data_IF_071251294388
#
_entry.id   IF_071251294388
#
_cell.length_a   1.000
_cell.length_b   1.000
_cell.length_c   1.000
_cell.angle_alpha   90.00
_cell.angle_beta   90.00
_cell.angle_gamma   90.00
#
_symmetry.space_group_name_H-M   'P 1'
#
loop_
_entity.id
_entity.type
_entity.pdbx_description
1 polymer ?
#
# COMPACT_ATOMS: atom_id res chain seq x y z
N UNK A 1 18.65 16.91 43.75
CA UNK A 1 17.94 15.76 43.30
C UNK A 1 16.88 16.46 41.77
N UNK A 2 17.17 16.95 40.78
CA UNK A 2 16.39 17.18 39.98
C UNK A 2 16.70 17.29 38.72
N UNK A 3 16.84 16.39 37.81
CA UNK A 3 16.84 16.06 36.78
C UNK A 3 15.98 14.66 35.98
N UNK A 4 14.87 14.95 35.81
CA UNK A 4 13.35 14.03 35.52
C UNK A 4 12.24 14.75 34.46
N UNK A 5 12.48 15.91 34.08
CA UNK A 5 11.05 16.60 33.60
C UNK A 5 11.65 17.00 31.86
N UNK A 6 12.64 16.64 31.46
CA UNK A 6 12.47 17.09 30.18
C UNK A 6 12.68 16.32 28.38
N UNK A 7 12.44 15.03 29.01
CA UNK A 7 12.53 14.03 27.89
C UNK A 7 11.08 13.69 27.05
N UNK A 8 10.09 13.87 28.19
CA UNK A 8 8.57 13.92 27.72
C UNK A 8 8.03 14.35 26.70
N UNK A 9 8.43 15.80 26.61
CA UNK A 9 7.93 16.51 26.11
C UNK A 9 8.28 16.75 24.36
N UNK A 10 9.09 16.42 23.69
CA UNK A 10 9.83 16.21 22.76
C UNK A 10 9.26 14.87 21.79
N UNK A 11 8.59 13.81 22.48
CA UNK A 11 7.64 13.02 22.38
C UNK A 11 6.41 13.22 21.51
N UNK A 12 5.61 14.27 22.31
CA UNK A 12 4.47 14.84 21.91
C UNK A 12 4.28 15.57 20.82
N UNK A 13 5.67 16.59 20.86
CA UNK A 13 5.36 17.60 19.74
C UNK A 13 5.96 17.57 18.27
N UNK A 14 7.00 16.33 18.44
CA UNK A 14 7.38 15.37 17.70
C UNK A 14 6.01 14.16 16.67
N UNK A 15 4.84 14.59 17.54
CA UNK A 15 3.40 13.49 16.87
C UNK A 15 2.79 14.63 16.64
N UNK A 16 2.58 15.87 17.16
CA UNK A 16 2.04 16.63 16.42
C UNK A 16 2.35 17.23 15.30
N UNK A 17 3.56 17.61 15.02
CA UNK A 17 4.34 17.93 13.50
C UNK A 17 3.33 16.79 12.34
N UNK A 18 3.60 15.54 12.58
CA UNK A 18 2.92 14.92 11.93
C UNK A 18 1.11 15.07 11.67
N UNK A 19 0.48 15.60 12.80
CA UNK A 19 -0.93 15.40 12.78
C UNK A 19 -1.39 16.68 12.54
N UNK A 20 -0.97 17.83 12.01
CA UNK A 20 -1.65 19.19 11.87
C UNK A 20 -2.26 18.95 10.36
N UNK A 21 -3.36 19.00 11.01
CA UNK A 21 -4.27 18.81 9.60
C UNK A 21 -4.52 18.08 8.63
N UNK A 22 -3.68 17.52 8.07
CA UNK A 22 -2.89 17.79 6.65
C UNK A 22 -3.23 16.30 5.64
N UNK A 23 -4.44 16.18 5.54
CA UNK A 23 -4.63 14.53 4.43
C UNK A 23 -2.91 14.33 3.76
N UNK A 24 -2.29 15.12 3.79
CA UNK A 24 -1.04 14.51 2.78
C UNK A 24 -0.46 13.87 3.08
N UNK A 25 0.07 13.71 4.70
CA UNK A 25 1.18 12.52 4.96
C UNK A 25 0.05 11.29 5.22
N UNK A 26 -0.90 11.00 5.14
CA UNK A 26 -1.78 9.47 5.05
C UNK A 26 -1.88 9.14 3.61
N UNK A 27 -1.98 10.09 2.69
CA UNK A 27 -2.45 9.99 1.69
C UNK A 27 -1.05 9.37 0.75
N UNK A 28 0.24 10.18 1.04
CA UNK A 28 1.54 9.90 0.85
C UNK A 28 2.09 8.38 1.35
N UNK A 29 1.82 8.21 2.26
CA UNK A 29 1.84 6.88 2.73
C UNK A 29 1.16 5.92 1.79
N UNK A 30 -0.34 5.83 1.90
CA UNK A 30 -1.32 4.91 1.02
C UNK A 30 -0.99 4.70 -0.31
N UNK A 31 -0.37 6.11 -0.89
CA UNK A 31 0.11 6.04 -2.36
C UNK A 31 1.16 5.06 -2.51
N UNK A 32 2.26 5.40 -1.89
CA UNK A 32 3.87 4.70 -1.61
C UNK A 32 3.02 3.02 -1.27
N UNK A 33 2.36 3.42 -0.28
CA UNK A 33 2.34 1.37 -0.39
C UNK A 33 1.52 0.78 -1.39
N UNK A 34 0.66 1.62 -1.99
CA UNK A 34 -0.17 1.08 -3.38
C UNK A 34 0.45 0.56 -4.42
N UNK A 35 1.57 1.64 -4.81
CA UNK A 35 2.56 1.99 -5.51
C UNK A 35 3.17 0.84 -5.86
N UNK A 36 4.25 0.53 -4.30
CA UNK A 36 5.25 -0.55 -4.10
C UNK A 36 4.57 -1.52 -4.55
N UNK A 37 3.28 -1.85 -3.69
CA UNK A 37 2.40 -3.37 -3.79
C UNK A 37 2.06 -3.63 -5.21
N UNK A 38 1.78 -2.72 -6.40
CA UNK A 38 1.52 -2.77 -7.65
C UNK A 38 2.64 -3.04 -8.17
N UNK A 39 4.21 -3.09 -7.65
CA UNK A 39 5.51 -3.17 -8.45
C UNK A 39 5.80 -4.55 -7.86
N UNK A 40 5.53 -4.91 -6.96
CA UNK A 40 5.43 -6.26 -6.37
C UNK A 40 4.92 -7.19 -7.06
N UNK A 41 3.42 -7.08 -7.09
CA UNK A 41 2.88 -8.31 -7.50
C UNK A 41 3.23 -8.16 -9.45
N UNK A 42 3.46 -7.12 -9.81
CA UNK A 42 3.92 -7.48 -11.28
C UNK A 42 4.84 -8.18 -11.24
N UNK A 43 6.11 -7.58 -10.49
CA UNK A 43 7.58 -8.63 -10.41
C UNK A 43 7.32 -10.29 -10.25
N UNK A 44 6.32 -10.65 -9.37
CA UNK A 44 6.25 -11.85 -8.81
C UNK A 44 5.47 -12.53 -10.25
N UNK A 45 4.70 -11.72 -11.30
CA UNK A 45 4.34 -12.02 -11.99
C UNK A 45 5.47 -12.37 -13.24
N UNK A 46 5.87 -11.48 -13.54
CA UNK A 46 7.63 -11.82 -14.11
C UNK A 46 8.22 -12.96 -13.75
N UNK A 47 8.68 -12.87 -12.38
CA UNK A 47 9.39 -14.37 -11.91
C UNK A 47 8.36 -15.79 -12.32
N UNK A 48 6.86 -15.55 -12.16
CA UNK A 48 6.23 -16.82 -12.98
C UNK A 48 6.63 -16.99 -13.81
N UNK A 49 6.39 -15.77 -15.11
CA UNK A 49 6.92 -16.48 -16.56
C UNK A 49 8.17 -16.38 -17.20
N UNK A 50 9.28 -16.21 -15.88
CA UNK A 50 10.84 -16.37 -16.09
C UNK A 50 11.23 -18.05 -16.39
N UNK A 51 11.61 -18.37 -17.95
CA UNK A 51 12.27 -19.50 -18.48
C UNK A 51 13.53 -19.50 -17.58
N UNK A 52 14.52 -18.67 -17.02
CA UNK A 52 15.15 -19.02 -16.16
C UNK A 52 14.53 -19.31 -15.08
N UNK A 53 16.04 -19.62 -13.98
CA UNK A 53 15.83 -20.41 -12.49
C UNK A 53 16.12 -18.56 -11.86
N UNK A 54 17.21 -17.73 -12.73
CA UNK A 54 17.95 -16.57 -12.27
C UNK A 54 16.81 -15.47 -12.71
N UNK A 55 16.03 -15.92 -13.80
CA UNK A 55 15.17 -14.80 -13.62
C UNK A 55 13.90 -14.81 -13.14
N UNK A 56 13.79 -15.85 -12.56
CA UNK A 56 12.82 -16.33 -11.62
C UNK A 56 13.51 -15.43 -10.22
N UNK A 57 14.81 -15.59 -9.79
CA UNK A 57 14.99 -15.61 -8.43
C UNK A 57 15.47 -14.11 -8.52
N UNK A 58 16.00 -12.72 -9.13
CA UNK A 58 15.87 -12.08 -9.76
C UNK A 58 14.55 -11.06 -9.85
N UNK A 59 13.53 -11.11 -10.11
CA UNK A 59 11.90 -10.77 -10.01
C UNK A 59 11.35 -11.62 -8.54
N UNK A 60 12.10 -12.25 -7.90
CA UNK A 60 11.54 -12.67 -6.76
C UNK A 60 12.31 -11.69 -5.98
N UNK A 61 13.42 -11.16 -5.65
CA UNK A 61 14.07 -10.61 -4.68
C UNK A 61 13.24 -9.20 -5.08
N UNK A 62 13.31 -8.49 -6.47
CA UNK A 62 12.34 -7.66 -6.79
C UNK A 62 11.09 -6.83 -5.80
N UNK A 63 10.11 -8.22 -5.88
CA UNK A 63 8.98 -8.27 -5.70
C UNK A 63 8.77 -8.30 -3.90
N UNK A 64 9.89 -8.75 -3.16
CA UNK A 64 10.25 -8.94 -1.95
C UNK A 64 10.62 -7.56 -1.34
N UNK A 65 11.58 -7.35 -1.89
CA UNK A 65 11.67 -5.65 -1.38
C UNK A 65 11.34 -5.17 -1.56
N UNK A 66 10.09 -5.06 -2.83
CA UNK A 66 9.19 -3.82 -2.65
C UNK A 66 7.77 -4.35 -2.29
N UNK A 67 7.85 -5.73 -1.53
CA UNK A 67 6.39 -5.66 -1.13
C UNK A 67 6.85 -5.93 0.50
N UNK A 68 8.08 -5.53 0.86
CA UNK A 68 8.93 -5.14 2.10
C UNK A 68 9.08 -3.86 2.44
N UNK A 69 8.96 -2.93 1.51
CA UNK A 69 9.02 -1.83 1.80
C UNK A 69 7.20 -0.80 1.53
N UNK A 70 6.33 -1.72 1.28
CA UNK A 70 4.88 -1.66 1.02
C UNK A 70 4.37 -1.52 2.39
N UNK A 71 4.73 -2.63 3.51
CA UNK A 71 4.78 -2.79 4.31
C UNK A 71 5.19 -1.69 5.52
N UNK A 72 6.47 -1.49 4.93
CA UNK A 72 6.90 0.04 5.89
C UNK A 72 6.09 1.04 5.91
N UNK A 73 5.11 1.67 4.50
CA UNK A 73 4.43 2.53 3.78
C UNK A 73 3.00 2.51 5.33
N UNK A 74 2.70 1.12 4.96
CA UNK A 74 1.51 0.78 5.64
C UNK A 74 1.49 0.87 7.45
N UNK A 75 3.02 0.82 7.73
CA UNK A 75 3.30 0.56 8.85
C UNK A 75 3.37 2.42 9.38
N UNK A 76 3.72 3.11 8.65
CA UNK A 76 3.34 4.76 8.64
C UNK A 76 2.18 5.31 8.66
N UNK A 77 1.69 4.35 7.91
CA UNK A 77 0.23 4.99 7.42
C UNK A 77 -0.58 4.66 8.88
N UNK A 78 -0.60 3.26 9.90
CA UNK A 78 -1.37 3.03 10.71
C UNK A 78 -0.92 3.67 11.99
N UNK A 79 0.08 4.33 11.97
CA UNK A 79 1.18 5.84 13.21
C UNK A 79 -0.06 7.05 12.72
N UNK A 80 -0.87 6.74 11.90
CA UNK A 80 -1.90 8.13 11.50
C UNK A 80 -3.15 7.77 11.07
N UNK A 81 -3.67 6.91 11.01
CA UNK A 81 -4.82 6.40 10.74
C UNK A 81 -4.96 4.90 11.44
N UNK A 82 -6.61 4.80 11.71
CA UNK A 82 -6.93 3.29 12.46
C UNK A 82 -6.39 2.05 11.70
N UNK A 83 -6.06 0.98 11.44
CA UNK A 83 -6.14 -0.21 11.11
C UNK A 83 -7.46 -0.44 9.88
N UNK A 84 -8.43 -0.25 10.65
CA UNK A 84 -9.84 -0.56 10.10
C UNK A 84 -10.13 0.48 9.00
N UNK A 85 -9.41 1.53 8.40
CA UNK A 85 -9.74 2.49 7.45
C UNK A 85 -8.43 2.23 7.05
N UNK A 86 -6.84 2.07 7.22
CA UNK A 86 -5.89 2.20 6.36
C UNK A 86 -6.06 0.92 5.69
N UNK A 87 -6.48 -0.44 6.05
CA UNK A 87 -6.08 -1.57 5.33
C UNK A 87 -6.98 -1.67 4.40
N UNK A 88 -8.39 -2.05 4.38
CA UNK A 88 -9.41 -1.48 3.27
C UNK A 88 -9.02 -0.74 2.09
N UNK A 89 -8.91 0.61 2.24
CA UNK A 89 -8.61 1.49 1.61
C UNK A 89 -7.12 1.02 0.73
N UNK A 90 -5.67 0.90 1.29
CA UNK A 90 -4.85 0.07 0.27
C UNK A 90 -5.18 -0.94 -0.10
N UNK A 91 -5.57 -1.85 0.75
CA UNK A 91 -5.99 -3.21 0.11
C UNK A 91 -7.22 -3.46 -1.23
N UNK A 92 -7.81 -2.58 -1.29
CA UNK A 92 -8.76 -2.46 -2.85
C UNK A 92 -7.93 -1.13 -3.67
N UNK A 93 -7.61 -0.42 -3.50
CA UNK A 93 -6.53 1.04 -4.01
C UNK A 93 -5.72 -0.15 -4.84
N UNK A 94 -4.61 -1.22 -4.40
CA UNK A 94 -3.67 -2.07 -4.59
C UNK A 94 -4.58 -3.11 -5.78
N UNK A 95 -5.61 -3.87 -5.25
CA UNK A 95 -6.64 -4.75 -6.40
C UNK A 95 -7.21 -3.96 -7.84
N UNK A 96 -7.22 -2.59 -7.79
CA UNK A 96 -7.89 -1.57 -8.45
C UNK A 96 -6.67 -1.51 -9.20
N UNK A 97 -5.36 -0.75 -8.85
CA UNK A 97 -4.15 -0.42 -9.12
C UNK A 97 -3.48 -2.33 -10.10
N UNK A 98 -3.70 -3.30 -9.56
CA UNK A 98 -3.26 -4.11 -10.00
C UNK A 98 -4.01 -4.70 -11.21
N UNK A 99 -5.07 -4.75 -11.46
CA UNK A 99 -6.15 -4.93 -12.43
C UNK A 99 -5.63 -4.13 -13.44
N UNK A 100 -5.81 -2.51 -13.30
CA UNK A 100 -5.86 -1.24 -14.17
C UNK A 100 -4.26 -1.51 -14.39
N UNK A 101 -3.44 -1.03 -14.01
CA UNK A 101 -2.39 -1.05 -13.75
C UNK A 101 -1.27 -1.63 -14.54
N UNK A 102 -1.09 -3.05 -13.90
CA UNK A 102 -0.32 -4.15 -13.91
C UNK A 102 -1.02 -4.40 -15.46
N UNK A 103 -2.37 -5.64 -15.07
CA UNK A 103 -2.89 -6.83 -15.66
C UNK A 103 -2.89 -6.09 -17.25
N UNK A 104 -3.91 -4.59 -17.07
CA UNK A 104 -4.00 -4.34 -18.64
C UNK A 104 -3.23 -3.04 -19.06
N UNK A 105 -2.10 -2.53 -18.59
CA UNK A 105 -1.29 -1.40 -19.30
C UNK A 105 -0.37 -2.29 -19.37
N UNK A 106 0.52 -3.02 -18.31
CA UNK A 106 1.78 -3.90 -18.16
C UNK A 106 1.75 -4.85 -19.31
N UNK A 107 0.37 -5.83 -18.74
CA UNK A 107 0.48 -7.64 -19.15
C UNK A 107 -0.33 -7.43 -20.88
N UNK A 108 -1.17 -6.68 -20.85
CA UNK A 108 -2.23 -6.48 -21.98
C UNK A 108 -2.92 -7.01 -21.58
N UNK A 109 -3.62 -7.60 -20.61
CA UNK A 109 -4.66 -8.72 -20.45
C UNK A 109 -5.82 -8.34 -20.18
N UNK A 110 -6.87 -8.95 -21.04
CA UNK A 110 -8.28 -8.47 -21.26
C UNK A 110 -9.25 -8.30 -20.02
N UNK A 111 -9.34 -7.61 -19.27
CA UNK A 111 -10.23 -7.74 -17.86
C UNK A 111 -11.72 -7.73 -18.59
N UNK A 112 -12.46 -8.88 -18.13
CA UNK A 112 -13.79 -9.12 -18.48
C UNK A 112 -14.91 -8.28 -18.15
N UNK A 113 -15.83 -8.29 -18.22
CA UNK A 113 -16.76 -7.45 -17.56
C UNK A 113 -17.65 -7.87 -16.28
N UNK A 114 -17.17 -8.87 -15.94
CA UNK A 114 -17.93 -9.22 -14.65
C UNK A 114 -16.53 -8.94 -13.96
N UNK A 115 -15.22 -9.21 -13.70
CA UNK A 115 -13.96 -8.71 -13.07
C UNK A 115 -14.09 -7.11 -12.93
N UNK A 116 -14.70 -5.97 -13.81
CA UNK A 116 -14.80 -4.69 -13.71
C UNK A 116 -16.25 -4.67 -12.51
N UNK A 117 -16.91 -4.92 -12.32
CA UNK A 117 -18.54 -5.67 -11.93
C UNK A 117 -17.84 -5.98 -10.34
N UNK A 118 -17.01 -6.99 -10.51
CA UNK A 118 -16.10 -7.34 -9.05
C UNK A 118 -15.46 -6.16 -8.31
N UNK A 119 -14.67 -5.17 -9.47
CA UNK A 119 -13.37 -4.43 -8.82
C UNK A 119 -14.86 -2.82 -8.13
N UNK A 120 -15.66 -3.04 -9.16
CA UNK A 120 -16.78 -1.95 -8.41
C UNK A 120 -17.22 -2.28 -6.75
N UNK A 121 -17.70 -3.65 -6.69
CA UNK A 121 -18.15 -4.21 -5.38
C UNK A 121 -16.81 -3.88 -4.56
N UNK A 122 -15.89 -4.43 -4.92
CA UNK A 122 -14.66 -4.11 -3.97
C UNK A 122 -14.55 -2.77 -3.53
N UNK A 123 -14.68 -1.71 -4.55
CA UNK A 123 -14.56 -0.20 -3.84
C UNK A 123 -15.70 0.14 -3.21
N UNK A 124 -17.09 -0.17 -3.21
CA UNK A 124 -18.33 -0.15 -3.11
C UNK A 124 -17.86 -0.75 -1.35
N UNK A 125 -17.53 -1.99 -0.89
CA UNK A 125 -17.23 -2.20 0.07
C UNK A 125 -16.55 -1.80 1.10
N UNK A 126 -14.97 -0.98 0.57
CA UNK A 126 -13.93 -0.20 1.61
C UNK A 126 -14.44 1.41 1.73
N UNK A 127 -15.29 1.59 0.96
CA UNK A 127 -16.33 3.62 1.13
C UNK A 127 -17.16 2.73 2.43
N UNK A 128 -17.46 1.67 2.30
CA UNK A 128 -18.94 1.32 3.36
C UNK A 128 -18.01 1.12 4.77
N UNK A 129 -16.78 -0.11 4.36
CA UNK A 129 -16.17 -0.23 5.66
C UNK A 129 -15.44 1.50 6.20
N UNK A 130 -15.13 2.04 5.66
CA UNK A 130 -14.02 3.39 6.07
C UNK A 130 -15.33 4.99 6.12
N UNK A 131 -16.19 4.79 6.24
CA UNK A 131 -17.57 5.66 6.65
C UNK A 131 -17.79 5.36 8.60
N UNK A 132 -17.21 4.90 9.26
CA UNK A 132 -17.81 4.94 10.62
C UNK A 132 -16.26 5.49 11.05
#
# INVERSE_FOLDING_TARGET
>A
MGVTTMKETNASVRFDIWTSGSLVWPALFALLNVGLSIVANSSFRLSATSSSWRGFLAWQVAGNLAGFLSVLALTGLLRLVPLHVAYPITAGLTVVGVQVVAARWFFGEVISPSQWLGAMCVVVGIVLIGRR
#
